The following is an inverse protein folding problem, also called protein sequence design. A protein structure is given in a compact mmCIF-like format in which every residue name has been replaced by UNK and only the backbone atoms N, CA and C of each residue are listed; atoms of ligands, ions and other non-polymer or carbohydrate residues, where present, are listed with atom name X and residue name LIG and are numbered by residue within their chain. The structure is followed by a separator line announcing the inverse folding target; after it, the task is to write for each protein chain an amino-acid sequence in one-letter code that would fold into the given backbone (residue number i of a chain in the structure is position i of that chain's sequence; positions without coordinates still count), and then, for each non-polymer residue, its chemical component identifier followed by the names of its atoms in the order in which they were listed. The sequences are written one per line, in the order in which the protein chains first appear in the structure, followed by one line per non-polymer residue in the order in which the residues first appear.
data_IF_820812527376
#
_entry.id   IF_820812527376
#
_cell.length_a   1.000
_cell.length_b   1.000
_cell.length_c   1.000
_cell.angle_alpha   90.00
_cell.angle_beta   90.00
_cell.angle_gamma   90.00
#
_symmetry.space_group_name_H-M   'P 1'
#
loop_
_entity.id
_entity.type
_entity.pdbx_description
1 polymer ?
#
# COMPACT_ATOMS: atom_id res chain seq x y z
N UNK A 1 27.45 8.67 15.52
CA UNK A 1 26.41 9.57 15.77
C UNK A 1 25.29 9.74 17.19
N UNK A 2 25.11 11.49 17.13
CA UNK A 2 24.37 11.39 18.40
C UNK A 2 22.92 11.35 17.79
N UNK A 3 22.57 10.32 18.83
CA UNK A 3 20.89 9.55 18.97
C UNK A 3 20.25 10.63 19.37
N UNK A 4 20.68 11.64 20.24
CA UNK A 4 19.84 12.66 20.84
C UNK A 4 19.05 13.89 19.75
N UNK A 5 19.61 13.78 18.93
CA UNK A 5 19.59 14.55 17.63
C UNK A 5 19.01 14.18 16.55
N UNK A 6 18.29 13.34 16.81
CA UNK A 6 17.68 12.41 15.62
C UNK A 6 16.28 12.57 15.97
N UNK A 7 15.45 12.70 14.32
CA UNK A 7 14.23 13.27 14.59
C UNK A 7 13.18 12.01 14.57
N UNK A 8 11.82 12.27 15.12
CA UNK A 8 11.21 10.65 15.88
C UNK A 8 11.15 9.52 14.58
N UNK A 9 10.97 10.31 13.17
CA UNK A 9 11.01 9.74 12.22
C UNK A 9 12.50 9.10 11.66
N UNK A 10 13.47 9.99 11.70
CA UNK A 10 14.92 9.21 11.44
C UNK A 10 15.01 8.39 12.27
N UNK A 11 15.09 8.00 13.71
CA UNK A 11 14.65 7.49 14.78
C UNK A 11 13.90 6.01 14.19
N UNK A 12 12.98 5.99 14.00
CA UNK A 12 11.50 4.96 13.58
C UNK A 12 12.75 4.26 12.18
N UNK A 13 13.33 4.79 11.37
CA UNK A 13 13.77 4.57 10.41
C UNK A 13 14.98 3.92 10.30
N UNK A 14 15.71 4.58 11.51
CA UNK A 14 16.93 3.87 12.03
C UNK A 14 16.66 2.28 12.49
N UNK A 15 15.67 2.00 13.54
CA UNK A 15 15.63 1.38 14.42
C UNK A 15 15.03 0.23 13.54
N UNK A 16 13.98 0.32 12.30
CA UNK A 16 13.18 -0.49 11.80
C UNK A 16 14.29 -1.16 10.84
N UNK A 17 15.87 -0.72 10.11
CA UNK A 17 16.53 -0.66 9.59
C UNK A 17 17.58 -1.81 9.97
N UNK A 18 17.47 -1.76 11.31
CA UNK A 18 18.81 -2.05 12.44
C UNK A 18 17.86 -3.46 12.93
N UNK A 19 16.69 -3.77 13.08
CA UNK A 19 15.51 -4.49 13.07
C UNK A 19 16.03 -5.74 11.88
N UNK A 20 15.80 -5.31 10.76
CA UNK A 20 16.07 -6.04 9.27
C UNK A 20 15.15 -5.90 8.32
N UNK A 21 14.49 -4.57 8.13
CA UNK A 21 13.98 -4.52 7.18
C UNK A 21 14.22 -3.81 5.91
N UNK A 22 13.67 -3.86 4.77
CA UNK A 22 14.39 -3.60 3.46
C UNK A 22 13.87 -1.82 3.42
N UNK A 23 14.95 -1.18 2.67
CA UNK A 23 14.66 0.05 2.16
C UNK A 23 13.39 0.52 1.89
N UNK A 24 12.67 -0.18 0.78
CA UNK A 24 11.81 -0.75 -0.05
C UNK A 24 10.44 -0.38 1.19
N UNK A 25 10.40 -1.47 2.07
CA UNK A 25 9.53 -1.92 3.31
C UNK A 25 9.79 -0.46 4.21
N UNK A 26 10.78 -0.24 4.67
CA UNK A 26 11.14 1.22 5.31
C UNK A 26 9.98 2.35 4.98
N UNK A 27 10.37 2.22 3.56
CA UNK A 27 9.65 3.46 2.47
C UNK A 27 7.95 3.41 2.50
N UNK A 28 7.54 2.13 2.04
CA UNK A 28 6.31 1.83 2.23
C UNK A 28 5.14 2.25 3.12
N UNK A 29 5.96 1.36 4.07
CA UNK A 29 4.88 1.18 5.92
C UNK A 29 5.47 2.67 6.74
N UNK A 30 6.29 3.72 6.46
CA UNK A 30 6.46 3.99 7.19
C UNK A 30 7.07 5.78 6.75
N UNK A 31 7.80 6.09 5.73
CA UNK A 31 8.51 7.14 5.75
C UNK A 31 7.76 8.07 4.59
N UNK A 32 6.68 6.75 3.83
CA UNK A 32 6.14 7.45 2.35
C UNK A 32 5.14 8.12 3.06
N UNK A 33 4.29 8.18 4.35
CA UNK A 33 3.48 8.99 5.12
C UNK A 33 3.78 10.42 5.49
N UNK A 34 4.67 10.11 5.48
CA UNK A 34 5.60 11.31 5.99
C UNK A 34 6.05 12.65 5.07
N UNK A 35 5.98 11.97 3.56
CA UNK A 35 6.23 13.14 2.41
C UNK A 35 7.93 12.78 2.19
N UNK A 36 8.48 11.32 2.74
CA UNK A 36 9.88 11.34 2.15
C UNK A 36 9.85 10.38 1.15
N UNK A 37 10.63 10.33 0.66
CA UNK A 37 10.90 9.51 -1.01
C UNK A 37 12.02 8.44 -0.46
N UNK A 38 12.19 7.38 -1.20
CA UNK A 38 12.96 6.00 -0.75
C UNK A 38 14.40 6.48 -0.53
N UNK A 39 14.61 7.49 -1.94
CA UNK A 39 16.09 7.82 -1.73
C UNK A 39 16.45 8.73 -0.66
N UNK A 40 15.39 9.64 0.23
CA UNK A 40 15.47 10.31 1.64
C UNK A 40 15.64 9.26 2.89
N UNK A 41 15.25 7.93 2.71
CA UNK A 41 15.15 6.66 3.74
C UNK A 41 17.04 5.97 3.85
N UNK A 42 17.17 6.04 2.18
CA UNK A 42 18.55 5.51 1.89
C UNK A 42 19.55 6.81 2.31
N UNK A 43 19.18 7.75 2.37
CA UNK A 43 20.02 8.98 3.02
C UNK A 43 20.03 8.84 4.23
N UNK A 44 19.45 8.82 5.25
CA UNK A 44 19.18 8.89 6.68
C UNK A 44 19.93 7.65 7.35
N UNK A 45 19.54 6.49 6.26
CA UNK A 45 20.37 5.01 6.59
C UNK A 45 21.86 5.41 6.14
N UNK A 46 22.40 5.85 5.38
CA UNK A 46 24.01 6.03 5.13
C UNK A 46 24.79 7.16 6.32
N UNK A 47 23.64 7.76 6.58
CA UNK A 47 24.46 8.54 8.65
C UNK A 47 24.54 7.63 9.07
N UNK A 48 24.56 6.49 9.62
CA UNK A 48 25.03 5.77 10.07
C UNK A 48 26.75 4.95 10.11
N UNK A 49 26.84 5.22 11.18
CA UNK A 49 28.54 5.00 10.57
C UNK A 49 29.30 3.97 10.39
N UNK A 50 28.12 2.64 10.82
CA UNK A 50 28.47 1.11 10.40
C UNK A 50 27.51 0.51 9.37
N UNK A 51 27.32 -0.07 8.69
CA UNK A 51 26.35 -0.55 7.55
C UNK A 51 25.76 -1.97 8.59
N UNK A 52 24.29 -2.17 8.57
CA UNK A 52 23.98 -3.32 9.00
C UNK A 52 24.42 -4.89 8.41
N UNK A 53 24.74 -4.61 7.59
CA UNK A 53 25.56 -5.84 7.03
C UNK A 53 26.88 -6.24 7.14
N UNK A 54 27.83 -4.71 7.40
CA UNK A 54 29.10 -5.23 8.47
C UNK A 54 28.66 -5.39 9.46
N UNK A 55 27.83 -5.37 10.61
CA UNK A 55 27.65 -5.63 12.01
C UNK A 55 26.83 -7.04 12.16
N UNK A 56 27.41 -7.80 13.14
CA UNK A 56 27.04 -8.74 13.77
C UNK A 56 25.04 -8.55 14.26
N UNK A 57 24.69 -9.63 14.41
CA UNK A 57 23.31 -9.84 15.18
C UNK A 57 23.71 -9.14 16.44
N UNK A 58 24.48 -9.72 17.05
CA UNK A 58 24.95 -9.33 18.34
C UNK A 58 24.85 -7.59 18.63
N UNK A 59 25.47 -7.42 17.93
CA UNK A 59 26.10 -5.77 17.71
C UNK A 59 24.98 -4.84 17.52
N UNK A 60 23.27 -5.34 16.17
CA UNK A 60 22.65 -4.37 16.10
C UNK A 60 21.69 -4.57 17.30
N UNK A 61 21.77 -5.89 18.09
CA UNK A 61 20.83 -5.59 19.04
C UNK A 61 21.55 -4.99 20.00
N UNK A 62 22.35 -4.69 20.53
CA UNK A 62 23.30 -3.78 21.51
C UNK A 62 22.71 -2.27 21.04
N UNK A 63 22.96 -1.92 19.65
CA UNK A 63 22.82 -0.91 19.38
C UNK A 63 21.08 -0.40 19.24
N UNK A 64 20.14 -1.69 19.38
CA UNK A 64 18.65 -1.30 18.97
C UNK A 64 18.49 -1.22 21.05
N UNK A 65 19.76 -1.90 21.42
CA UNK A 65 19.07 -1.75 23.14
C UNK A 65 19.53 -0.07 23.75
N UNK A 66 20.25 0.50 23.19
CA UNK A 66 21.25 1.93 23.35
C UNK A 66 20.05 2.67 22.53
N UNK A 67 19.42 2.92 21.49
CA UNK A 67 18.03 3.05 21.15
C UNK A 67 17.46 3.33 21.86
N UNK A 68 16.71 1.67 22.51
CA UNK A 68 15.35 1.70 23.47
C UNK A 68 15.60 2.58 24.68
N UNK A 69 16.90 2.33 24.95
CA UNK A 69 17.20 3.16 26.03
C UNK A 69 16.88 5.04 25.80
N UNK A 70 17.65 5.61 25.00
CA UNK A 70 17.44 6.96 24.55
C UNK A 70 15.97 7.56 24.27
N UNK A 71 15.03 7.01 24.11
CA UNK A 71 13.61 7.10 23.93
C UNK A 71 13.17 8.55 23.64
N UNK A 72 13.11 9.01 22.11
CA UNK A 72 12.73 9.70 21.61
C UNK A 72 11.73 8.96 20.56
N UNK A 73 10.98 8.17 20.64
CA UNK A 73 10.09 8.20 19.68
C UNK A 73 8.43 8.42 19.54
N UNK A 74 7.92 8.71 20.99
CA UNK A 74 6.55 9.63 21.20
C UNK A 74 5.72 7.87 20.92
N UNK A 75 6.30 7.09 21.06
CA UNK A 75 5.35 5.79 21.10
C UNK A 75 5.18 5.35 19.79
N UNK A 76 5.75 5.76 18.57
CA UNK A 76 6.05 4.98 16.88
C UNK A 76 6.07 3.73 17.11
N UNK A 77 6.71 3.19 17.54
CA UNK A 77 7.19 2.16 17.21
C UNK A 77 7.13 0.82 18.60
N UNK A 78 6.23 -0.52 18.39
CA UNK A 78 6.13 -1.33 19.27
C UNK A 78 7.50 -1.87 19.31
N UNK A 79 7.91 -2.18 21.22
CA UNK A 79 8.89 -3.29 21.59
C UNK A 79 9.23 -4.06 20.58
N UNK A 80 8.88 -4.79 20.17
CA UNK A 80 9.26 -5.82 19.62
C UNK A 80 10.37 -5.58 18.26
N UNK A 81 10.29 -4.31 17.60
CA UNK A 81 11.53 -3.44 16.45
C UNK A 81 12.71 -2.99 17.62
N UNK A 82 12.52 -3.38 18.61
CA UNK A 82 14.00 -3.38 19.44
C UNK A 82 14.54 -4.67 19.53
N UNK A 83 14.01 -5.61 18.66
CA UNK A 83 14.58 -6.86 18.46
C UNK A 83 15.09 -7.32 17.44
N UNK A 84 16.40 -7.59 17.48
CA UNK A 84 17.32 -7.76 16.04
C UNK A 84 16.89 -8.89 15.64
N UNK A 85 16.37 -8.89 14.58
CA UNK A 85 15.84 -9.87 13.02
C UNK A 85 17.08 -10.77 12.16
N UNK A 86 17.03 -11.88 12.04
CA UNK A 86 18.31 -12.78 11.35
C UNK A 86 17.44 -11.86 9.65
N UNK A 87 18.88 -10.97 8.92
CA UNK A 87 18.53 -10.83 7.80
C UNK A 87 18.92 -12.14 6.61
N UNK A 88 17.75 -11.47 5.96
CA UNK A 88 17.57 -12.56 5.09
C UNK A 88 19.05 -12.73 3.77
N UNK A 89 19.28 -13.84 2.91
CA UNK A 89 20.57 -14.02 2.29
C UNK A 89 20.56 -13.20 1.31
N UNK A 90 19.47 -12.40 0.54
CA UNK A 90 19.55 -11.38 0.22
C UNK A 90 20.34 -10.12 0.44
N UNK A 91 19.83 -9.95 1.67
CA UNK A 91 19.87 -8.35 2.34
C UNK A 91 21.21 -9.03 3.11
N UNK A 92 21.80 -9.68 3.55
CA UNK A 92 23.45 -10.16 3.72
C UNK A 92 24.63 -10.10 3.06
N UNK A 93 24.05 -9.74 1.82
CA UNK A 93 25.16 -9.69 0.74
C UNK A 93 26.02 -8.34 0.74
N UNK A 94 27.27 -8.33 1.28
CA UNK A 94 27.81 -6.96 1.09
C UNK A 94 27.66 -6.18 -0.29
N UNK A 95 27.58 -5.61 -0.56
CA UNK A 95 27.11 -3.99 -1.41
C UNK A 95 29.19 -4.29 -1.26
N UNK A 96 29.36 -5.11 -3.31
CA UNK A 96 30.28 -4.63 -3.86
C UNK A 96 31.24 -3.04 -3.14
N UNK A 97 32.18 -3.31 -2.86
CA UNK A 97 32.78 -1.98 -2.30
C UNK A 97 32.97 -1.51 -3.14
N UNK A 98 32.20 0.26 -3.34
CA UNK A 98 32.78 1.12 -4.27
C UNK A 98 33.41 1.96 -3.85
N UNK A 99 35.15 1.75 -4.33
CA UNK A 99 36.04 2.79 -4.74
C UNK A 99 35.16 3.89 -4.86
N UNK A 100 35.96 4.95 -4.23
CA UNK A 100 35.84 6.25 -3.94
C UNK A 100 35.33 7.22 -5.36
N UNK A 101 33.95 7.76 -4.85
CA UNK A 101 33.72 8.57 -5.83
C UNK A 101 34.77 9.63 -5.55
N UNK A 102 35.41 9.55 -7.44
CA UNK A 102 35.94 11.01 -7.46
C UNK A 102 34.45 11.84 -8.54
N UNK A 103 34.37 13.07 -8.48
CA UNK A 103 32.92 14.03 -8.62
C UNK A 103 32.12 13.51 -9.51
N UNK A 104 31.33 13.91 -9.56
CA UNK A 104 30.44 13.34 -11.22
C UNK A 104 30.71 13.59 -12.49
N UNK A 105 31.31 12.98 -13.26
CA UNK A 105 31.38 12.67 -14.96
C UNK A 105 30.12 12.79 -15.11
N UNK A 106 29.30 12.79 -16.20
CA UNK A 106 28.68 12.53 -16.99
C UNK A 106 28.56 11.46 -17.34
N UNK A 107 27.22 10.75 -17.14
CA UNK A 107 27.21 8.94 -18.13
C UNK A 107 28.24 8.69 -19.01
N UNK A 108 29.09 8.76 -18.92
CA UNK A 108 29.93 8.07 -19.92
C UNK A 108 29.28 7.15 -20.57
N UNK A 109 28.72 7.09 -21.52
CA UNK A 109 28.24 5.71 -22.36
C UNK A 109 28.94 4.76 -22.69
N UNK A 110 28.55 3.39 -21.93
CA UNK A 110 29.71 2.21 -21.64
C UNK A 110 30.37 2.18 -23.20
N UNK A 111 31.53 2.42 -23.47
CA UNK A 111 32.00 2.23 -24.71
C UNK A 111 31.81 1.42 -25.35
N UNK A 112 31.20 1.01 -26.67
CA UNK A 112 30.78 0.55 -27.58
C UNK A 112 31.71 -0.80 -27.82
N UNK A 113 31.10 -2.19 -27.64
CA UNK A 113 31.52 -3.54 -27.21
C UNK A 113 32.48 -3.67 -28.34
N UNK A 114 33.80 -4.00 -28.36
CA UNK A 114 34.65 -4.05 -29.73
C UNK A 114 34.65 -5.29 -29.87
N UNK A 115 34.16 -5.37 -31.39
CA UNK A 115 33.88 -6.63 -32.11
C UNK A 115 34.35 -7.56 -32.31
N UNK A 116 36.23 -7.02 -32.48
CA UNK A 116 37.40 -7.80 -32.66
C UNK A 116 37.34 -8.26 -31.34
N UNK A 117 37.36 -8.31 -30.25
CA UNK A 117 37.86 -9.19 -29.19
C UNK A 117 36.76 -9.86 -28.90
N UNK A 118 37.29 -11.42 -28.08
CA UNK A 118 36.39 -12.50 -28.17
C UNK A 118 35.48 -12.20 -26.78
N UNK A 119 35.75 -11.11 -25.94
CA UNK A 119 34.98 -10.73 -25.12
C UNK A 119 33.94 -9.50 -25.06
N UNK A 120 34.52 -9.02 -26.13
CA UNK A 120 33.04 -7.96 -26.94
C UNK A 120 31.98 -8.27 -27.51
N UNK A 121 32.46 -9.49 -28.36
CA UNK A 121 31.42 -10.22 -28.89
C UNK A 121 30.84 -11.35 -28.62
N UNK A 122 31.11 -11.36 -27.12
CA UNK A 122 30.16 -11.95 -26.07
C UNK A 122 29.48 -10.82 -24.85
N UNK A 123 29.97 -10.07 -24.84
CA UNK A 123 28.86 -8.63 -24.56
C UNK A 123 27.97 -8.31 -25.74
N UNK A 124 28.41 -8.26 -26.78
CA UNK A 124 27.15 -7.68 -27.36
C UNK A 124 26.13 -8.60 -27.40
N UNK A 125 26.66 -10.40 -27.75
CA UNK A 125 25.53 -11.22 -27.71
C UNK A 125 24.38 -10.86 -26.49
N UNK A 126 25.36 -10.87 -25.18
CA UNK A 126 24.44 -10.23 -23.85
C UNK A 126 23.59 -9.21 -24.10
N UNK A 127 24.26 -7.95 -24.56
CA UNK A 127 23.12 -6.96 -24.63
C UNK A 127 22.25 -7.25 -25.88
N UNK A 128 22.26 -8.11 -26.30
CA UNK A 128 21.16 -8.48 -27.30
C UNK A 128 19.95 -9.07 -27.17
N UNK A 129 20.59 -10.28 -26.13
CA UNK A 129 19.59 -11.41 -25.46
C UNK A 129 18.67 -10.61 -24.71
N UNK A 130 19.19 -9.65 -23.92
CA UNK A 130 18.51 -8.05 -22.71
C UNK A 130 17.63 -7.37 -23.48
N UNK A 131 18.24 -7.00 -24.91
CA UNK A 131 17.50 -6.29 -25.49
C UNK A 131 15.95 -6.68 -25.82
N UNK A 132 16.15 -7.98 -26.39
CA UNK A 132 15.14 -9.02 -26.78
C UNK A 132 14.16 -9.88 -26.04
N UNK A 133 14.76 -9.62 -24.81
CA UNK A 133 14.15 -10.16 -22.97
C UNK A 133 13.06 -8.54 -23.53
N UNK A 134 13.84 -7.83 -22.92
CA UNK A 134 12.76 -6.89 -22.99
C UNK A 134 11.89 -6.03 -23.42
N UNK A 135 12.19 -6.28 -25.19
CA UNK A 135 11.11 -6.16 -25.58
C UNK A 135 9.62 -6.97 -25.77
N UNK A 136 10.41 -8.27 -25.71
CA UNK A 136 9.10 -9.28 -25.38
C UNK A 136 8.76 -9.13 -23.81
N UNK A 137 9.08 -8.84 -22.68
CA UNK A 137 8.12 -8.55 -21.70
C UNK A 137 7.34 -7.18 -22.20
N UNK A 138 7.92 -6.11 -22.76
CA UNK A 138 7.22 -4.52 -22.50
C UNK A 138 5.98 -5.04 -24.08
N UNK A 139 6.19 -5.94 -24.75
CA UNK A 139 5.10 -6.33 -25.90
C UNK A 139 3.76 -6.96 -25.47
N UNK A 140 4.15 -8.35 -24.40
CA UNK A 140 3.34 -8.74 -23.87
C UNK A 140 2.78 -8.18 -22.57
N UNK A 141 3.21 -6.70 -21.95
CA UNK A 141 2.58 -5.59 -21.07
C UNK A 141 1.98 -5.13 -21.76
N UNK A 142 2.19 -4.55 -23.11
CA UNK A 142 1.26 -3.72 -23.49
C UNK A 142 -0.06 -4.96 -24.17
N UNK A 143 0.51 -6.25 -25.16
CA UNK A 143 -0.92 -6.84 -25.19
C UNK A 143 -1.80 -7.25 -24.46
N UNK A 144 -0.87 -7.14 -22.96
CA UNK A 144 -1.81 -7.52 -21.43
C UNK A 144 -2.80 -6.15 -20.93
N UNK A 145 -2.33 -4.97 -21.37
CA UNK A 145 -3.52 -3.64 -21.16
C UNK A 145 -4.41 -3.72 -22.27
N UNK A 146 -4.12 -4.03 -23.34
CA UNK A 146 -4.95 -4.17 -24.77
C UNK A 146 -5.71 -5.20 -24.22
N UNK A 147 -5.48 -5.91 -23.88
CA UNK A 147 -6.57 -7.52 -23.07
C UNK A 147 -7.55 -7.06 -22.39
N UNK A 148 -6.84 -5.68 -21.60
CA UNK A 148 -8.02 -5.70 -20.54
C UNK A 148 -7.19 -6.58 -19.10
N UNK A 149 -6.05 -6.96 -18.68
CA UNK A 149 -5.79 -7.87 -17.79
C UNK A 149 -5.22 -7.27 -16.35
N UNK A 150 -5.47 -7.87 -15.14
CA UNK A 150 -5.24 -7.06 -13.98
C UNK A 150 -3.33 -7.15 -13.93
N UNK A 151 -2.44 -6.04 -13.10
CA UNK A 151 -1.09 -6.06 -13.52
C UNK A 151 -0.60 -7.65 -12.58
N UNK A 152 0.99 -7.93 -13.54
CA UNK A 152 0.97 -9.48 -12.77
C UNK A 152 1.73 -9.78 -11.48
N UNK A 153 1.32 -10.64 -10.67
CA UNK A 153 2.16 -10.89 -9.22
C UNK A 153 0.83 -10.94 -8.28
N UNK A 154 -0.48 -10.58 -8.81
CA UNK A 154 -1.54 -10.28 -7.97
C UNK A 154 -2.52 -11.73 -8.69
N UNK A 155 -2.34 -12.32 -9.54
CA UNK A 155 -3.00 -13.74 -9.78
C UNK A 155 -3.95 -14.31 -9.09
N UNK A 156 -3.34 -14.19 -7.32
CA UNK A 156 -4.25 -15.45 -6.90
C UNK A 156 -5.49 -14.80 -5.87
N UNK A 157 -5.20 -13.32 -5.83
CA UNK A 157 -6.67 -12.69 -5.09
C UNK A 157 -7.41 -12.69 -5.76
N UNK A 158 -8.71 -12.69 -4.86
CA UNK A 158 -9.89 -13.13 -5.56
C UNK A 158 -10.60 -12.08 -6.60
N UNK A 159 -10.51 -10.90 -6.16
CA UNK A 159 -11.25 -9.85 -6.77
C UNK A 159 -9.87 -9.51 -8.49
N UNK A 160 -9.12 -9.98 -8.74
CA UNK A 160 -8.21 -9.81 -9.58
C UNK A 160 -8.25 -11.05 -10.21
N UNK A 161 -8.50 -12.53 -9.33
CA UNK A 161 -9.21 -13.84 -10.63
C UNK A 161 -10.57 -13.10 -11.15
N UNK A 162 -11.92 -12.40 -10.13
CA UNK A 162 -13.14 -12.66 -11.10
C UNK A 162 -12.59 -11.38 -11.99
N UNK A 163 -11.86 -10.18 -12.06
CA UNK A 163 -11.70 -9.68 -12.92
C UNK A 163 -10.92 -10.02 -14.36
N UNK A 164 -9.93 -11.15 -14.34
CA UNK A 164 -9.36 -11.63 -15.33
C UNK A 164 -10.26 -12.99 -16.36
N UNK A 165 -10.88 -13.26 -15.11
CA UNK A 165 -11.71 -14.52 -15.39
C UNK A 165 -12.86 -13.74 -16.23
N UNK A 166 -13.34 -12.54 -16.40
CA UNK A 166 -14.22 -11.65 -16.92
C UNK A 166 -15.33 -11.97 -16.51
N UNK A 167 -15.41 -12.07 -15.24
CA UNK A 167 -16.46 -12.53 -14.40
C UNK A 167 -16.82 -11.35 -13.39
N UNK A 168 -16.33 -10.29 -13.66
CA UNK A 168 -16.92 -9.06 -12.99
C UNK A 168 -17.83 -7.77 -14.42
N UNK A 169 -17.88 -8.85 -15.67
CA UNK A 169 -18.34 -8.60 -16.49
C UNK A 169 -20.03 -8.51 -16.45
N UNK A 170 -21.01 -7.77 -16.69
CA UNK A 170 -22.37 -8.95 -16.59
C UNK A 170 -23.03 -9.42 -17.59
N UNK A 171 -23.34 -10.34 -17.76
CA UNK A 171 -23.75 -11.06 -18.94
C UNK A 171 -24.93 -10.46 -19.77
N UNK A 172 -25.78 -9.64 -18.65
CA UNK A 172 -27.34 -8.73 -18.75
C UNK A 172 -26.80 -7.72 -19.77
N UNK A 173 -25.69 -7.19 -19.87
CA UNK A 173 -24.93 -6.46 -20.44
C UNK A 173 -25.01 -6.59 -22.10
N UNK A 174 -26.15 -7.84 -22.88
CA UNK A 174 -26.19 -8.28 -23.96
C UNK A 174 -26.59 -7.21 -25.40
N UNK A 175 -26.67 -6.23 -25.26
CA UNK A 175 -26.88 -5.52 -26.68
C UNK A 175 -25.97 -5.19 -27.49
N UNK A 176 -26.42 -5.08 -28.39
CA UNK A 176 -24.91 -4.94 -30.03
C UNK A 176 -24.76 -3.16 -29.43
N UNK A 177 -23.25 -2.97 -29.51
CA UNK A 177 -22.58 -1.81 -28.92
C UNK A 177 -21.92 -1.71 -27.88
N UNK A 178 -22.07 -2.30 -27.09
CA UNK A 178 -21.71 -2.45 -25.50
C UNK A 178 -20.29 -3.10 -24.97
N UNK A 179 -19.69 -3.60 -26.00
CA UNK A 179 -18.50 -4.49 -26.12
C UNK A 179 -17.67 -3.33 -24.51
N UNK A 180 -17.57 -2.32 -25.51
CA UNK A 180 -17.00 -1.18 -25.05
C UNK A 180 -17.53 -1.24 -23.72
N UNK A 181 -18.12 -1.04 -23.25
CA UNK A 181 -18.78 -0.33 -22.25
C UNK A 181 -19.19 -1.32 -21.14
N UNK A 182 -19.19 -2.41 -21.33
CA UNK A 182 -18.91 -3.64 -20.64
C UNK A 182 -17.73 -3.95 -20.12
N UNK A 183 -16.73 -4.03 -20.82
CA UNK A 183 -15.22 -3.77 -20.43
C UNK A 183 -14.63 -2.61 -19.28
N UNK A 184 -15.84 -1.56 -20.10
CA UNK A 184 -15.41 -0.11 -19.35
C UNK A 184 -16.35 -0.22 -17.45
N UNK A 185 -17.37 -1.17 -17.40
CA UNK A 185 -18.16 -1.32 -16.34
C UNK A 185 -17.15 -2.29 -15.32
N UNK A 186 -16.63 -3.63 -16.11
CA UNK A 186 -15.98 -4.64 -15.26
C UNK A 186 -14.72 -3.52 -14.68
N UNK A 187 -14.18 -2.81 -15.81
CA UNK A 187 -12.75 -2.17 -15.15
C UNK A 187 -12.84 -1.35 -13.75
N UNK A 188 -14.45 -0.56 -14.05
CA UNK A 188 -14.62 0.42 -12.67
C UNK A 188 -15.19 -0.65 -11.75
N UNK A 189 -15.79 -1.50 -11.97
CA UNK A 189 -15.86 -2.27 -10.72
C UNK A 189 -14.35 -2.96 -9.76
N UNK A 190 -13.45 -3.10 -10.84
CA UNK A 190 -12.28 -3.74 -10.54
C UNK A 190 -11.66 -2.50 -9.89
N UNK A 191 -11.67 -1.48 -10.23
CA UNK A 191 -10.88 -0.25 -10.04
C UNK A 191 -11.33 0.46 -8.15
N UNK A 192 -13.03 -0.08 -8.54
CA UNK A 192 -13.56 0.22 -6.93
C UNK A 192 -13.36 -0.53 -5.86
N UNK A 193 -13.40 -2.24 -6.20
CA UNK A 193 -13.01 -2.85 -5.26
C UNK A 193 -11.38 -2.61 -5.17
N UNK A 194 -10.25 -2.43 -5.69
CA UNK A 194 -8.83 -2.02 -5.27
C UNK A 194 -8.97 -0.84 -4.16
N UNK A 195 -10.12 0.31 -4.55
CA UNK A 195 -10.09 1.45 -3.86
C UNK A 195 -10.27 1.05 -3.04
N UNK A 196 -11.55 0.38 -2.54
CA UNK A 196 -12.30 -0.30 -0.93
C UNK A 196 -11.11 -1.13 -0.32
N UNK A 197 -10.79 -1.94 -1.15
CA UNK A 197 -9.82 -2.70 -0.48
C UNK A 197 -8.65 -1.80 0.28
N UNK A 198 -8.03 -0.76 -0.78
CA UNK A 198 -7.23 0.47 -0.08
C UNK A 198 -7.73 0.95 1.22
N UNK A 199 -8.71 1.30 1.47
CA UNK A 199 -9.50 1.88 2.15
C UNK A 199 -9.39 1.02 3.76
N UNK A 200 -10.13 0.02 3.57
CA UNK A 200 -10.11 -0.98 4.30
C UNK A 200 -8.44 -1.51 5.10
N UNK A 201 -7.81 -1.33 4.19
CA UNK A 201 -6.53 -1.84 4.45
C UNK A 201 -5.55 -0.88 4.83
N UNK A 202 -6.04 0.46 4.50
CA UNK A 202 -5.54 1.97 5.37
C UNK A 202 -6.14 2.17 7.26
N UNK A 203 -7.49 1.24 7.20
CA UNK A 203 -8.52 1.28 7.90
C UNK A 203 -7.76 0.42 9.26
N UNK A 204 -7.52 -1.30 9.06
CA UNK A 204 -7.18 -2.05 9.84
C UNK A 204 -5.75 -2.17 9.72
N UNK A 205 -5.02 -1.82 9.05
CA UNK A 205 -3.18 -1.93 9.02
C UNK A 205 -3.07 -0.19 10.39
N UNK A 206 -4.07 0.47 10.74
CA UNK A 206 -4.10 1.95 11.45
C UNK A 206 -3.57 1.20 12.84
N UNK A 207 -4.32 0.48 12.93
CA UNK A 207 -4.33 -0.70 14.91
C UNK A 207 -5.48 0.28 15.50
N UNK A 208 -6.63 0.76 14.53
CA UNK A 208 -7.49 1.69 15.07
C UNK A 208 -8.78 0.27 15.64
N UNK A 209 -8.96 0.39 16.64
CA UNK A 209 -9.71 -0.93 17.15
C UNK A 209 -11.24 -1.11 16.96
N UNK A 210 -12.14 -1.91 16.49
CA UNK A 210 -13.61 -1.85 16.55
C UNK A 210 -14.22 -1.12 17.46
N UNK A 211 -14.26 -0.53 18.61
CA UNK A 211 -14.69 0.41 19.24
C UNK A 211 -14.52 1.92 18.66
N UNK A 212 -13.11 1.93 18.07
CA UNK A 212 -13.27 3.21 17.70
C UNK A 212 -13.78 3.58 16.56
N UNK A 213 -14.51 2.43 15.73
CA UNK A 213 -15.26 2.91 14.53
C UNK A 213 -16.40 3.95 14.80
N UNK A 214 -16.97 3.54 15.86
CA UNK A 214 -18.39 3.62 16.58
C UNK A 214 -18.07 5.20 17.00
N UNK A 215 -17.08 5.46 17.29
CA UNK A 215 -16.82 6.81 18.04
C UNK A 215 -16.39 7.61 16.65
N UNK A 216 -15.93 7.43 15.84
CA UNK A 216 -15.54 9.00 15.02
C UNK A 216 -16.74 9.44 14.00
N UNK A 217 -17.73 8.29 14.35
CA UNK A 217 -19.60 8.83 14.11
C UNK A 217 -19.62 9.77 15.15
N UNK A 218 -19.72 9.64 16.02
CA UNK A 218 -20.52 10.07 17.06
C UNK A 218 -19.17 10.75 18.04
N UNK A 219 -20.01 12.23 18.26
CA UNK A 219 -19.09 13.14 19.12
C UNK A 219 -19.17 13.06 20.53
N UNK A 220 -17.63 12.46 20.95
CA UNK A 220 -17.83 11.85 22.41
C UNK A 220 -16.92 10.61 22.42
N UNK A 221 -15.94 10.89 22.97
CA UNK A 221 -15.01 10.19 23.20
C UNK A 221 -13.52 10.02 22.97
N UNK A 222 -12.96 10.70 24.36
CA UNK A 222 -11.38 10.91 24.48
C UNK A 222 -10.51 9.67 24.58
N UNK A 223 -9.81 10.06 23.68
CA UNK A 223 -8.15 9.34 23.66
C UNK A 223 -7.62 8.58 22.58
N UNK A 224 -8.29 8.67 21.51
CA UNK A 224 -7.54 8.08 19.80
C UNK A 224 -7.43 9.09 19.08
N UNK A 225 -6.37 9.58 18.62
CA UNK A 225 -6.27 10.44 17.60
C UNK A 225 -5.72 9.84 16.65
N UNK A 226 -6.86 9.23 15.34
CA UNK A 226 -7.21 8.99 14.42
C UNK A 226 -6.19 9.80 13.41
N UNK A 227 -5.49 9.46 12.40
CA UNK A 227 -4.93 10.01 11.38
C UNK A 227 -5.87 9.97 9.94
N UNK A 228 -6.04 11.62 10.14
CA UNK A 228 -7.59 12.30 9.07
C UNK A 228 -7.62 12.03 8.07
N UNK A 229 -6.85 11.02 7.04
CA UNK A 229 -6.80 9.90 6.35
C UNK A 229 -7.64 8.95 6.22
N UNK A 230 -7.77 8.21 7.74
CA UNK A 230 -8.00 7.32 8.04
C UNK A 230 -9.29 7.09 8.95
N UNK A 231 -9.73 8.38 9.67
CA UNK A 231 -11.17 8.75 9.58
C UNK A 231 -11.94 9.39 8.58
N UNK A 232 -11.68 10.01 7.38
CA UNK A 232 -12.06 10.19 6.33
C UNK A 232 -12.45 8.51 5.61
N UNK A 233 -11.28 7.65 5.58
CA UNK A 233 -11.81 6.28 4.73
C UNK A 233 -12.46 5.56 5.93
N UNK A 234 -12.75 5.61 7.45
CA UNK A 234 -13.77 5.22 8.05
C UNK A 234 -15.41 5.62 8.00
N UNK A 235 -15.37 7.18 7.65
CA UNK A 235 -16.39 7.85 7.52
C UNK A 235 -17.17 6.76 5.83
N UNK A 236 -15.87 7.19 5.19
CA UNK A 236 -16.40 6.32 3.66
C UNK A 236 -16.63 5.27 3.71
N UNK A 237 -16.18 4.32 4.56
CA UNK A 237 -16.44 2.92 4.36
C UNK A 237 -17.79 2.31 5.08
N UNK A 238 -17.82 3.51 6.14
CA UNK A 238 -19.33 3.37 6.65
C UNK A 238 -20.57 3.81 6.34
N UNK A 239 -20.13 4.74 4.97
CA UNK A 239 -21.30 4.89 4.19
C UNK A 239 -20.93 4.23 2.85
N UNK A 240 -20.60 3.61 2.40
CA UNK A 240 -20.29 2.49 1.53
C UNK A 240 -21.47 0.99 2.39
N UNK A 241 -20.77 0.74 3.62
CA UNK A 241 -21.71 0.01 4.28
C UNK A 241 -22.53 -0.21 4.88
N UNK A 242 -23.68 1.47 4.66
CA UNK A 242 -24.76 1.67 4.51
C UNK A 242 -25.83 1.94 3.45
N UNK A 243 -25.12 1.76 2.08
CA UNK A 243 -25.38 1.61 0.77
C UNK A 243 -25.80 -0.14 0.68
N UNK A 244 -24.62 -0.91 0.82
CA UNK A 244 -24.68 -2.18 0.70
C UNK A 244 -25.35 -3.37 1.96
N UNK A 245 -25.94 -4.02 1.49
CA UNK A 245 -26.76 -5.18 1.93
C UNK A 245 -25.45 -5.87 3.27
N UNK A 246 -25.91 -5.58 4.34
CA UNK A 246 -24.63 -6.18 5.33
C UNK A 246 -24.32 -7.35 4.77
N UNK A 247 -25.00 -8.35 4.60
CA UNK A 247 -24.16 -9.85 4.16
C UNK A 247 -23.33 -9.97 2.57
N UNK A 248 -23.82 -8.51 2.00
CA UNK A 248 -23.22 -8.37 0.75
C UNK A 248 -21.88 -7.84 1.15
N UNK A 249 -21.99 -6.98 1.91
CA UNK A 249 -20.56 -5.97 2.32
C UNK A 249 -19.38 -6.79 3.45
N UNK A 250 -20.10 -8.01 4.06
CA UNK A 250 -19.36 -8.75 5.10
C UNK A 250 -18.45 -9.80 3.84
N UNK A 251 -19.12 -10.34 2.28
CA UNK A 251 -18.65 -11.50 1.32
C UNK A 251 -17.72 -10.21 0.84
N UNK A 252 -17.86 -9.22 0.18
CA UNK A 252 -16.79 -8.18 0.09
C UNK A 252 -15.65 -7.80 1.00
N UNK A 253 -16.23 -7.89 2.14
CA UNK A 253 -15.44 -7.50 3.09
C UNK A 253 -13.71 -9.29 3.13
N UNK A 254 -14.18 -10.04 3.01
CA UNK A 254 -14.19 -11.28 3.30
C UNK A 254 -12.89 -11.44 2.01
N UNK A 255 -13.18 -11.10 0.76
CA UNK A 255 -12.88 -11.40 -0.41
C UNK A 255 -11.59 -10.45 -0.82
N UNK A 256 -12.15 -9.19 -0.59
CA UNK A 256 -11.31 -8.15 -0.36
C UNK A 256 -9.60 -7.94 0.62
N UNK A 257 -10.24 -8.42 1.51
CA UNK A 257 -9.31 -8.10 3.16
C UNK A 257 -8.61 -9.19 3.20
N UNK A 258 -9.20 -10.74 2.98
CA UNK A 258 -8.74 -11.85 3.74
C UNK A 258 -8.75 -13.20 2.32
N UNK A 259 -8.48 -12.70 1.23
CA UNK A 259 -8.39 -13.06 0.11
C UNK A 259 -9.33 -14.37 -0.09
N UNK A 260 -10.46 -14.52 0.86
CA UNK A 260 -11.27 -16.25 0.33
C UNK A 260 -12.26 -15.69 -1.03
N UNK A 261 -11.80 -16.74 -1.95
CA UNK A 261 -12.64 -16.65 -3.17
C UNK A 261 -14.35 -17.10 -2.54
N UNK A 262 -15.01 -16.75 -3.79
CA UNK A 262 -16.55 -16.22 -3.49
C UNK A 262 -17.14 -17.77 -3.44
N UNK A 263 -16.66 -18.55 -3.79
CA UNK A 263 -17.13 -20.33 -3.84
C UNK A 263 -16.78 -20.62 -2.29
N UNK A 264 -15.65 -20.51 -1.84
CA UNK A 264 -15.30 -20.82 -0.12
C UNK A 264 -16.26 -20.07 1.17
N UNK A 265 -17.12 -18.97 0.29
CA UNK A 265 -18.15 -18.21 1.60
C UNK A 265 -18.74 -19.29 2.05
N UNK A 266 -19.15 -19.14 3.29
CA UNK A 266 -20.07 -20.26 3.80
C UNK A 266 -21.35 -19.43 3.89
N UNK A 267 -22.77 -20.34 3.52
CA UNK A 267 -24.03 -19.60 2.61
C UNK A 267 -24.04 -18.90 1.80
N UNK A 268 -23.46 -19.07 1.02
CA UNK A 268 -23.27 -19.03 -0.65
C UNK A 268 -24.93 -19.66 -1.35
N UNK A 269 -25.71 -19.42 -1.64
CA UNK A 269 -26.30 -20.01 -2.88
C UNK A 269 -25.73 -19.99 -4.29
N UNK A 270 -26.44 -20.71 -4.99
CA UNK A 270 -25.88 -20.43 -6.76
C UNK A 270 -25.14 -19.73 -7.01
N UNK A 271 -23.42 -20.07 -7.13
CA UNK A 271 -22.42 -19.10 -7.30
C UNK A 271 -22.74 -18.06 -8.47
N UNK A 272 -23.50 -18.20 -9.29
CA UNK A 272 -24.12 -17.21 -10.07
C UNK A 272 -25.08 -16.04 -9.91
N UNK A 273 -25.81 -16.67 -8.60
CA UNK A 273 -26.77 -15.30 -7.63
C UNK A 273 -25.30 -14.52 -6.83
N UNK A 274 -24.82 -15.55 -6.39
CA UNK A 274 -23.59 -14.51 -5.57
C UNK A 274 -22.83 -13.55 -6.42
N UNK A 275 -22.47 -14.14 -7.38
CA UNK A 275 -21.33 -13.32 -8.52
C UNK A 275 -22.64 -12.03 -9.10
N UNK A 276 -23.80 -11.61 -9.30
CA UNK A 276 -24.67 -11.04 -9.37
C UNK A 276 -24.81 -9.71 -8.05
N UNK A 277 -24.71 -10.43 -7.36
CA UNK A 277 -24.60 -9.49 -5.72
C UNK A 277 -23.46 -8.92 -5.87
N UNK A 278 -22.14 -9.74 -5.69
CA UNK A 278 -21.07 -8.90 -6.03
C UNK A 278 -20.62 -7.59 -6.89
N UNK A 279 -21.24 -7.87 -7.88
CA UNK A 279 -21.04 -6.95 -8.84
C UNK A 279 -21.99 -5.67 -8.80
N UNK A 280 -23.55 -6.20 -8.00
CA UNK A 280 -24.26 -5.15 -7.37
C UNK A 280 -23.55 -4.04 -6.39
N UNK A 281 -23.04 -4.88 -5.60
CA UNK A 281 -22.61 -4.12 -4.09
C UNK A 281 -20.86 -3.48 -4.99
N UNK A 282 -20.63 -4.19 -5.77
CA UNK A 282 -19.01 -3.08 -6.54
C UNK A 282 -19.76 -1.78 -7.23
N UNK A 283 -20.88 -2.05 -7.91
CA UNK A 283 -21.72 -0.87 -8.46
C UNK A 283 -21.65 0.31 -7.46
N UNK A 284 -22.69 -0.14 -6.58
CA UNK A 284 -23.02 0.42 -5.73
C UNK A 284 -21.51 1.65 -5.11
N UNK A 285 -20.73 0.60 -4.76
CA UNK A 285 -19.47 1.53 -4.82
C UNK A 285 -18.88 2.10 -5.80
N UNK A 286 -18.71 1.57 -6.55
CA UNK A 286 -18.50 2.84 -7.70
C UNK A 286 -18.98 3.98 -7.90
N UNK A 287 -20.62 3.79 -7.65
CA UNK A 287 -21.44 5.20 -7.83
C UNK A 287 -20.61 6.16 -6.37
N UNK A 288 -20.65 5.55 -5.14
CA UNK A 288 -19.96 6.32 -4.35
C UNK A 288 -18.65 7.15 -4.75
N UNK A 289 -18.11 6.19 -5.42
CA UNK A 289 -16.89 6.39 -6.07
C UNK A 289 -16.64 7.70 -7.30
N UNK A 290 -17.13 7.54 -7.50
CA UNK A 290 -18.01 8.47 -8.86
C UNK A 290 -17.34 7.91 -9.96
N UNK A 291 -17.44 6.84 -10.29
CA UNK A 291 -16.63 5.56 -11.47
C UNK A 291 -17.48 5.38 -12.39
N UNK A 292 -18.87 5.54 -11.66
CA UNK A 292 -20.12 4.66 -12.50
C UNK A 292 -21.22 6.33 -12.61
N UNK A 293 -22.15 6.52 -13.26
CA UNK A 293 -23.19 6.87 -13.29
C UNK A 293 -23.86 7.19 -11.96
N UNK A 294 -24.62 7.75 -11.47
CA UNK A 294 -25.73 7.17 -10.72
C UNK A 294 -26.92 7.02 -11.27
N UNK A 295 -27.80 6.04 -11.11
CA UNK A 295 -29.28 5.90 -11.42
C UNK A 295 -30.12 7.36 -11.13
N UNK A 296 -31.15 7.46 -12.09
CA UNK A 296 -31.79 8.53 -11.35
C UNK A 296 -32.12 9.04 -10.26
N UNK A 297 -31.69 8.49 -9.18
CA UNK A 297 -32.20 8.38 -7.44
C UNK A 297 -30.43 9.22 -6.85
N UNK A 298 -30.06 10.10 -7.82
CA UNK A 298 -28.75 10.39 -7.17
C UNK A 298 -28.97 11.23 -5.75
N UNK A 299 -30.08 10.86 -5.31
CA UNK A 299 -30.18 11.76 -3.93
C UNK A 299 -29.71 10.55 -2.94
N UNK A 300 -29.89 9.87 -2.79
CA UNK A 300 -29.67 8.39 -1.71
C UNK A 300 -27.92 7.96 -1.73
N UNK A 301 -27.09 8.42 -2.67
CA UNK A 301 -25.70 8.47 -1.95
C UNK A 301 -25.15 9.07 -1.34
N UNK A 302 -24.56 8.82 0.22
CA UNK A 302 -24.13 9.78 0.76
C UNK A 302 -22.91 10.95 0.26
N UNK A 303 -22.50 11.51 0.63
CA UNK A 303 -21.34 12.41 -0.08
C UNK A 303 -20.24 11.75 0.88
N UNK A 304 -19.05 11.96 0.12
CA UNK A 304 -17.60 11.40 0.09
C UNK A 304 -17.20 12.43 1.73
N UNK A 305 -16.52 12.01 2.60
CA UNK A 305 -15.81 12.58 3.61
C UNK A 305 -14.87 13.87 2.82
N UNK A 306 -15.55 15.19 3.44
CA UNK A 306 -13.72 15.74 3.00
C UNK A 306 -12.90 16.24 3.43
N UNK A 307 -11.89 15.60 3.08
CA UNK A 307 -10.45 15.80 3.24
C UNK A 307 -9.85 17.06 4.31
N UNK A 308 -10.41 18.11 3.81
CA UNK A 308 -10.15 19.61 4.50
C UNK A 308 -11.29 19.47 5.83
N UNK A 309 -12.41 19.06 5.82
CA UNK A 309 -13.52 19.62 6.78
C UNK A 309 -12.45 18.37 7.93
N UNK A 310 -11.99 17.11 7.59
CA UNK A 310 -12.05 16.07 8.29
C UNK A 310 -10.40 16.59 8.94
N UNK A 311 -9.42 17.10 8.21
CA UNK A 311 -8.48 17.66 8.68
C UNK A 311 -8.61 18.68 9.60
N UNK A 312 -9.02 19.68 9.59
CA UNK A 312 -9.85 20.52 10.58
C UNK A 312 -10.12 20.45 11.26
N UNK A 313 -11.55 19.33 11.53
CA UNK A 313 -11.67 18.45 12.62
C UNK A 313 -10.79 17.57 13.60
N UNK A 314 -10.08 16.97 12.70
CA UNK A 314 -8.91 16.27 13.44
C UNK A 314 -7.92 17.45 14.32
N UNK A 315 -7.97 18.27 13.52
CA UNK A 315 -6.52 19.24 14.43
C UNK A 315 -7.76 19.73 15.45
N UNK A 316 -8.71 20.40 15.83
CA UNK A 316 -9.23 20.79 16.61
C UNK A 316 -9.81 19.56 17.65
N UNK A 317 -9.71 18.72 17.11
CA UNK A 317 -9.64 17.41 18.75
C UNK A 317 -8.25 17.22 19.44
N UNK A 318 -7.43 17.44 18.58
CA UNK A 318 -5.97 17.62 19.37
C UNK A 318 -5.87 18.48 19.82
N UNK A 319 -6.21 19.93 19.66
CA UNK A 319 -6.28 20.87 20.87
C UNK A 319 -6.83 21.35 21.86
N UNK A 320 -8.13 20.20 21.28
CA UNK A 320 -8.84 20.47 22.85
C UNK A 320 -8.32 19.34 23.44
N UNK A 321 -7.58 18.28 23.55
CA UNK A 321 -6.77 17.37 24.04
C UNK A 321 -5.78 17.97 24.49
N UNK A 322 -4.69 18.86 23.97
CA UNK A 322 -3.80 19.14 24.43
C UNK A 322 -4.30 20.67 25.76
N UNK A 323 -5.42 21.29 25.15
CA UNK A 323 -5.49 22.17 26.65
C UNK A 323 -6.40 21.01 27.38
N UNK A 324 -7.27 20.46 27.44
CA UNK A 324 -7.43 19.43 28.71
C UNK A 324 -6.74 18.94 29.51
N UNK A 325 -5.68 18.33 28.56
CA UNK A 325 -4.05 17.83 29.16
C UNK A 325 -3.31 19.11 30.20
N UNK A 326 -3.72 20.35 30.05
CA UNK A 326 -2.81 21.48 30.18
C UNK A 326 -3.65 21.58 31.86
N UNK A 327 -5.06 22.10 31.78
CA UNK A 327 -6.37 22.02 32.65
C UNK A 327 -5.58 21.10 34.08
N UNK A 328 -5.33 19.86 34.04
CA UNK A 328 -5.52 18.29 34.82
C UNK A 328 -3.85 18.82 35.57
N UNK A 329 -2.75 19.71 34.86
CA UNK A 329 -2.18 20.10 36.08
C UNK A 329 -2.15 21.30 37.11
#
# INVERSE_FOLDING_TARGET
MDTGKLTPLEFCIIVTWMHGWTIRKIHLSLAKRHGKTEHAVRGIINKLPQRRQSVTRVERQTLLDGLKAARIDDGMLPADYFIAKPLASDQQKKAVIPTERKAKAQPIEAPAPDPKTRAGRREIKRRREEAERKERDAQEERARREAGHAPRGVDLAPLEYLYNEKMLSDPKERKEGEVAVRTNNAMRRYESGVRLRSMMESIYGSGVKSPDYESAGGGGGAGVVIHAVVAENIKNVAAIRSMVAAKLFVQLEQMLMYGMFVWQIPGADDPTAVMADIRCALDKVSQFLGMMPAERQAHDIPKRAEAKAVRASALSAREAIATAQREVK
#
